data_IF_762683619830
#
_entry.id   IF_762683619830
#
_cell.length_a   1.000
_cell.length_b   1.000
_cell.length_c   1.000
_cell.angle_alpha   90.00
_cell.angle_beta   90.00
_cell.angle_gamma   90.00
#
_symmetry.space_group_name_H-M   'P 1'
#
loop_
_entity.id
_entity.type
_entity.pdbx_description
1 polymer ?
#
# COMPACT_ATOMS: atom_id res chain seq x y z
N UNK A 1 -9.08 15.06 0.92
CA UNK A 1 -8.26 14.16 -0.17
C UNK A 1 -7.87 14.11 -1.30
N UNK A 2 -6.95 13.90 -1.73
CA UNK A 2 -6.27 14.11 -3.53
C UNK A 2 -7.16 13.50 -4.34
N UNK A 3 -7.08 13.82 -5.78
CA UNK A 3 -7.99 13.17 -6.83
C UNK A 3 -6.77 11.45 -7.03
N UNK A 4 -5.88 11.69 -6.53
CA UNK A 4 -5.15 9.82 -6.91
C UNK A 4 -5.80 9.71 -5.58
N UNK A 5 -5.59 9.53 -4.49
CA UNK A 5 -6.43 8.83 -3.66
C UNK A 5 -7.27 8.14 -3.29
N UNK A 6 -8.09 9.31 -4.48
CA UNK A 6 -9.76 8.97 -4.40
C UNK A 6 -9.80 7.98 -5.39
N UNK A 7 -9.44 7.71 -7.05
CA UNK A 7 -8.98 7.37 -7.80
C UNK A 7 -8.02 5.42 -7.17
N UNK A 8 -7.06 5.62 -6.42
CA UNK A 8 -6.71 4.62 -6.78
C UNK A 8 -7.91 4.07 -5.11
N UNK A 9 -8.05 4.87 -3.81
CA UNK A 9 -8.87 3.94 -3.14
C UNK A 9 -10.68 3.25 -3.90
N UNK A 10 -10.95 3.58 -4.90
CA UNK A 10 -11.85 3.64 -5.97
C UNK A 10 -11.38 2.57 -6.55
N UNK A 11 -10.21 1.90 -6.82
CA UNK A 11 -9.62 1.03 -7.99
C UNK A 11 -9.93 -0.40 -7.00
N UNK A 12 -9.89 -0.09 -5.58
CA UNK A 12 -8.82 -1.15 -4.88
C UNK A 12 -10.41 -1.45 -4.28
N UNK A 13 -11.58 -0.74 -3.94
CA UNK A 13 -12.87 -0.76 -3.32
C UNK A 13 -13.68 -1.87 -4.40
N UNK A 14 -13.09 -1.74 -5.87
CA UNK A 14 -13.37 -2.47 -6.88
C UNK A 14 -13.11 -4.04 -7.02
N UNK A 15 -12.00 -3.76 -7.41
CA UNK A 15 -11.19 -4.94 -7.93
C UNK A 15 -10.40 -5.91 -6.90
N UNK A 16 -10.33 -5.36 -5.52
CA UNK A 16 -9.70 -5.95 -4.32
C UNK A 16 -10.82 -6.88 -2.99
N UNK A 17 -10.20 -7.76 -3.01
CA UNK A 17 -11.18 -8.55 -1.84
C UNK A 17 -11.37 -7.81 -0.69
N UNK A 18 -10.10 -6.90 0.13
CA UNK A 18 -9.45 -5.93 0.79
C UNK A 18 -8.38 -5.12 0.63
N UNK A 19 -8.95 -4.20 1.22
CA UNK A 19 -7.90 -2.82 0.89
C UNK A 19 -7.41 -2.43 2.84
N UNK A 20 -6.43 -2.03 2.16
CA UNK A 20 -5.81 -0.75 3.72
C UNK A 20 -4.90 0.38 3.22
N UNK A 21 -5.10 1.36 3.64
CA UNK A 21 -4.63 2.58 3.67
C UNK A 21 -3.40 2.36 4.36
N UNK A 22 -2.18 2.42 3.41
CA UNK A 22 -0.76 2.22 4.01
C UNK A 22 -0.33 3.45 5.10
N UNK A 23 -0.11 3.51 6.14
CA UNK A 23 0.74 4.67 6.97
C UNK A 23 1.97 4.56 6.98
N UNK A 24 2.67 5.75 6.90
CA UNK A 24 3.93 5.99 7.65
C UNK A 24 4.13 6.14 9.20
N UNK A 25 2.81 6.00 9.97
CA UNK A 25 2.62 6.59 11.52
C UNK A 25 1.74 4.71 12.24
N UNK A 26 0.87 4.30 11.57
CA UNK A 26 0.36 3.30 11.88
C UNK A 26 0.89 1.79 11.02
N UNK A 27 1.49 2.19 9.55
CA UNK A 27 1.49 0.79 9.19
C UNK A 27 0.38 0.40 8.04
N UNK A 28 -0.75 -0.58 8.43
CA UNK A 28 -1.85 -0.91 7.93
C UNK A 28 -2.72 -0.74 8.59
N UNK A 29 -3.92 0.36 7.83
CA UNK A 29 -5.48 0.87 8.70
C UNK A 29 -6.25 0.27 7.91
N UNK A 30 -7.17 -0.27 8.20
CA UNK A 30 -7.94 -1.05 7.47
C UNK A 30 -9.29 0.32 7.01
N UNK A 31 -9.99 0.34 6.25
CA UNK A 31 -10.78 0.84 5.81
C UNK A 31 -12.20 1.54 6.78
N UNK A 32 -12.22 0.78 7.89
CA UNK A 32 -13.34 1.21 8.80
C UNK A 32 -12.90 1.10 10.37
N UNK A 33 -11.65 1.83 10.29
CA UNK A 33 -10.61 2.08 11.44
C UNK A 33 -10.42 3.21 11.93
N UNK A 34 -11.20 4.01 12.96
CA UNK A 34 -11.13 5.20 13.16
C UNK A 34 -10.14 5.53 13.76
N UNK A 35 -9.08 6.52 12.97
CA UNK A 35 -8.15 7.03 13.02
C UNK A 35 -8.09 9.03 13.25
N UNK A 36 -7.55 9.59 14.22
CA UNK A 36 -7.31 11.10 14.04
C UNK A 36 -6.66 11.57 12.78
N UNK A 37 -6.30 12.64 12.41
CA UNK A 37 -5.46 13.41 11.50
C UNK A 37 -4.52 12.85 11.55
N UNK A 38 -3.34 12.81 10.89
CA UNK A 38 -1.73 13.07 11.59
C UNK A 38 -0.64 13.25 9.91
N UNK A 39 -0.01 13.89 10.13
CA UNK A 39 0.78 14.64 9.31
C UNK A 39 2.37 13.77 9.42
N UNK A 40 2.68 12.48 8.97
CA UNK A 40 3.65 11.32 9.48
C UNK A 40 3.91 10.96 7.93
N UNK A 41 4.83 11.16 7.27
CA UNK A 41 5.89 10.61 6.14
C UNK A 41 6.52 9.96 6.23
N UNK A 42 7.04 8.77 5.33
CA UNK A 42 8.25 8.39 5.35
C UNK A 42 9.38 9.10 4.23
N UNK A 43 8.78 10.21 4.27
CA UNK A 43 9.87 10.73 3.34
C UNK A 43 10.77 11.44 4.42
N UNK A 44 12.11 11.46 3.97
CA UNK A 44 13.04 11.80 4.54
C UNK A 44 13.68 11.01 5.91
N UNK A 45 12.89 9.61 6.30
CA UNK A 45 13.45 8.92 6.83
C UNK A 45 14.59 7.94 6.42
N UNK A 46 15.50 7.56 7.91
CA UNK A 46 16.62 6.78 7.33
C UNK A 46 16.60 5.38 6.64
N UNK A 47 17.44 4.99 5.78
CA UNK A 47 17.32 3.63 5.42
C UNK A 47 16.85 2.41 6.15
N UNK A 48 17.24 2.72 7.38
CA UNK A 48 17.23 1.90 8.62
C UNK A 48 15.84 2.22 9.56
N UNK A 49 14.98 3.29 9.33
CA UNK A 49 13.62 3.42 9.75
C UNK A 49 12.70 2.97 8.44
N UNK A 50 13.08 3.23 7.24
CA UNK A 50 12.04 2.42 6.53
C UNK A 50 12.38 0.91 6.55
N UNK A 51 13.01 0.06 6.43
CA UNK A 51 13.41 -1.23 7.59
C UNK A 51 12.26 -1.65 8.06
N UNK A 52 12.39 -0.62 9.59
CA UNK A 52 11.69 -1.32 10.57
C UNK A 52 10.35 -1.01 9.92
N UNK A 53 10.09 0.06 9.94
CA UNK A 53 8.45 0.45 9.27
C UNK A 53 7.89 -1.01 8.07
N UNK A 54 8.70 -1.47 7.14
CA UNK A 54 8.28 -2.50 6.06
C UNK A 54 8.31 -4.02 7.24
N UNK A 55 9.11 -3.54 8.04
CA UNK A 55 9.04 -5.38 8.63
C UNK A 55 7.90 -5.36 9.47
N UNK A 56 7.27 -3.79 10.33
CA UNK A 56 6.15 -3.64 10.97
C UNK A 56 5.02 -3.79 10.54
N UNK A 57 4.80 -3.65 9.21
CA UNK A 57 4.12 -3.68 8.04
C UNK A 57 3.78 -5.43 7.78
N UNK A 58 4.57 -5.52 7.47
CA UNK A 58 4.70 -6.77 7.17
C UNK A 58 4.39 -8.01 8.25
N UNK A 59 4.46 -7.32 9.60
CA UNK A 59 3.72 -9.07 10.51
C UNK A 59 2.47 -8.23 10.94
N UNK A 60 1.91 -6.69 10.33
CA UNK A 60 0.61 -6.81 10.71
C UNK A 60 -0.21 -7.05 9.31
N UNK A 61 0.81 -7.39 8.23
CA UNK A 61 -0.05 -8.24 7.29
C UNK A 61 -0.44 -9.62 7.45
N UNK A 62 0.97 -10.32 7.53
CA UNK A 62 0.42 -11.94 8.35
C UNK A 62 -0.54 -12.23 9.28
N UNK A 63 -0.56 -11.01 10.44
CA UNK A 63 -1.64 -11.10 11.63
C UNK A 63 -2.87 -11.48 10.76
N UNK A 64 -3.06 -10.49 9.95
CA UNK A 64 -4.37 -10.77 9.31
C UNK A 64 -4.28 -11.65 8.08
N UNK A 65 -3.37 -12.08 7.56
CA UNK A 65 -3.53 -13.17 6.56
C UNK A 65 -2.41 -13.75 6.82
N UNK A 66 -2.74 -15.36 8.11
CA UNK A 66 -2.06 -15.81 8.36
C UNK A 66 -1.50 -17.24 7.60
N UNK A 67 -2.29 -17.24 6.00
CA UNK A 67 -2.18 -18.12 5.25
C UNK A 67 -2.68 -17.62 3.95
N UNK A 68 -1.33 -17.41 3.11
CA UNK A 68 -1.61 -16.33 1.52
C UNK A 68 -1.57 -17.02 0.69
N UNK A 69 -2.41 -16.76 -0.28
CA UNK A 69 -2.20 -17.50 -1.95
C UNK A 69 -2.94 -16.10 -2.33
N UNK A 70 -2.58 -15.16 -3.18
CA UNK A 70 -3.24 -14.59 -4.30
C UNK A 70 -2.22 -13.31 -4.22
N UNK A 71 -2.55 -12.13 -4.61
CA UNK A 71 -1.97 -11.03 -5.07
C UNK A 71 -2.19 -9.71 -4.11
N UNK A 72 -1.45 -8.89 -3.92
CA UNK A 72 -1.07 -7.47 -3.41
C UNK A 72 -0.57 -6.96 -4.19
N UNK A 73 -1.65 -5.77 -4.03
CA UNK A 73 -1.50 -4.56 -4.96
C UNK A 73 -1.05 -3.59 -4.51
N UNK A 74 -0.12 -2.50 -4.44
CA UNK A 74 0.65 -1.43 -3.97
C UNK A 74 -0.12 -0.25 -4.91
N UNK A 75 -0.89 0.42 -4.78
CA UNK A 75 -1.10 1.85 -5.09
C UNK A 75 -0.80 2.88 -4.38
N UNK A 76 0.49 2.86 -3.77
CA UNK A 76 1.14 3.49 -2.88
C UNK A 76 2.43 4.42 -3.76
N UNK A 77 3.22 5.15 -3.39
CA UNK A 77 4.24 5.64 -3.48
C UNK A 77 5.52 4.40 -3.36
N UNK A 78 6.74 4.50 -4.49
CA UNK A 78 7.34 3.36 -4.34
C UNK A 78 8.31 2.84 -2.83
N UNK A 79 8.50 4.21 -1.83
CA UNK A 79 9.13 4.14 -0.78
C UNK A 79 7.93 3.14 -0.05
N UNK A 80 6.43 3.16 -0.29
CA UNK A 80 5.97 2.53 0.90
C UNK A 80 5.69 0.66 0.00
N UNK A 81 5.95 0.55 -0.97
CA UNK A 81 6.84 -0.98 -1.41
C UNK A 81 8.10 -1.70 -0.82
N UNK A 82 8.90 -0.48 -0.89
CA UNK A 82 10.08 -0.84 -0.95
C UNK A 82 10.30 -1.32 0.38
N UNK A 83 11.81 -1.39 1.21
CA UNK A 83 12.54 -1.51 1.94
C UNK A 83 12.39 -3.13 2.99
N UNK A 84 12.24 -4.25 2.22
CA UNK A 84 11.68 -5.53 2.36
C UNK A 84 10.61 -5.92 2.63
N UNK A 85 9.42 -4.62 2.31
CA UNK A 85 7.83 -5.53 2.31
C UNK A 85 7.94 -6.29 1.40
N UNK A 86 8.14 -5.76 -0.10
CA UNK A 86 7.08 -6.76 -1.34
C UNK A 86 8.02 -7.91 -1.55
N UNK A 87 9.40 -7.72 -0.86
CA UNK A 87 10.37 -8.72 -1.02
C UNK A 87 9.84 -9.87 0.02
N UNK A 88 9.23 -9.21 1.49
CA UNK A 88 8.94 -10.12 2.35
C UNK A 88 7.73 -11.00 2.06
N UNK A 89 6.57 -10.30 1.72
CA UNK A 89 5.44 -10.52 0.64
C UNK A 89 5.55 -11.35 0.19
N UNK A 90 6.44 -11.68 -1.16
CA UNK A 90 7.39 -12.35 -2.19
C UNK A 90 7.46 -13.56 -1.54
N UNK A 91 8.39 -13.77 -0.66
CA UNK A 91 8.88 -14.78 0.24
C UNK A 91 7.51 -15.41 0.99
N UNK A 92 6.20 -15.08 1.27
CA UNK A 92 5.62 -15.30 1.76
C UNK A 92 4.57 -15.94 0.88
N UNK A 93 5.09 -15.95 -0.44
CA UNK A 93 4.07 -16.62 -1.11
C UNK A 93 3.12 -16.09 -1.94
N UNK A 94 2.55 -14.28 -1.72
CA UNK A 94 2.21 -13.44 -2.09
C UNK A 94 2.83 -13.08 -3.92
N UNK A 95 2.14 -13.07 -5.07
CA UNK A 95 1.92 -12.49 -5.65
C UNK A 95 2.10 -10.80 -5.71
N UNK A 96 3.19 -9.74 -5.86
CA UNK A 96 2.85 -8.78 -5.26
C UNK A 96 3.57 -7.45 -6.65
N UNK A 97 1.94 -6.97 -6.91
CA UNK A 97 1.67 -6.32 -8.22
C UNK A 97 1.59 -5.00 -8.04
N UNK A 98 1.88 -3.65 -8.61
CA UNK A 98 2.05 -2.40 -8.74
C UNK A 98 1.41 -2.06 -10.01
N UNK A 99 -0.05 -2.27 -10.71
CA UNK A 99 -0.58 -1.46 -11.52
C UNK A 99 -0.55 -0.35 -12.49
N UNK A 100 0.18 0.41 -11.67
CA UNK A 100 0.25 1.75 -12.27
C UNK A 100 2.14 2.17 -11.57
N UNK A 101 2.74 1.25 -12.17
CA UNK A 101 4.40 0.98 -11.86
C UNK A 101 4.89 2.09 -13.38
N UNK A 102 6.04 2.84 -12.88
CA UNK A 102 6.41 3.50 -13.95
C UNK A 102 5.37 4.57 -14.71
N UNK A 103 4.20 4.72 -14.01
CA UNK A 103 3.47 6.36 -14.91
C UNK A 103 3.44 7.07 -14.05
N UNK A 104 3.75 8.24 -14.81
CA UNK A 104 3.72 9.73 -14.45
C UNK A 104 2.03 10.31 -13.68
N UNK A 105 2.36 11.01 -12.71
CA UNK A 105 0.53 11.07 -12.08
C UNK A 105 -0.66 11.09 -13.10
N UNK A 106 -0.41 12.10 -14.09
CA UNK A 106 -1.32 12.43 -15.02
C UNK A 106 -1.64 11.00 -15.53
N UNK A 107 -1.32 9.85 -15.97
CA UNK A 107 -1.91 8.92 -16.28
C UNK A 107 -2.08 7.89 -15.65
N UNK A 108 -1.28 7.99 -14.20
CA UNK A 108 -2.12 7.64 -13.51
C UNK A 108 -3.77 7.79 -12.89
N UNK A 109 -3.98 8.80 -12.97
CA UNK A 109 -5.24 9.53 -12.83
C UNK A 109 -6.03 9.09 -14.09
N UNK A 110 -5.76 8.87 -15.20
CA UNK A 110 -6.37 8.74 -16.57
C UNK A 110 -6.73 7.03 -16.53
N UNK A 111 -5.78 6.19 -15.79
CA UNK A 111 -5.98 4.68 -15.84
C UNK A 111 -7.52 4.68 -14.21
N UNK A 112 -6.91 5.58 -13.28
CA UNK A 112 -7.90 5.20 -12.33
C UNK A 112 -9.70 5.67 -12.98
N UNK A 113 -9.63 6.40 -13.71
CA UNK A 113 -10.51 7.33 -14.45
C UNK A 113 -10.99 6.29 -15.56
N UNK A 114 -10.32 5.56 -16.08
CA UNK A 114 -11.49 4.64 -17.04
C UNK A 114 -11.59 3.37 -16.73
N UNK A 115 -10.98 2.50 -15.60
CA UNK A 115 -11.58 1.76 -14.89
C UNK A 115 -12.70 2.11 -13.91
N UNK A 116 -14.02 3.14 -13.99
CA UNK A 116 -14.84 3.40 -14.11
C UNK A 116 -16.01 2.96 -14.27
#
# INVERSE_FOLDING_TARGET
>A
MSPLFTGRRAWAERHCDTWYVVSALHGLIHPNDIISPYDVTLIGASAAEKRRWASRVLGQFRDRHPSGSGTVEFHAGGDYRAHGLAAGLAADGWIVDNPTEGMGIGTQLAFYAAAR
#
